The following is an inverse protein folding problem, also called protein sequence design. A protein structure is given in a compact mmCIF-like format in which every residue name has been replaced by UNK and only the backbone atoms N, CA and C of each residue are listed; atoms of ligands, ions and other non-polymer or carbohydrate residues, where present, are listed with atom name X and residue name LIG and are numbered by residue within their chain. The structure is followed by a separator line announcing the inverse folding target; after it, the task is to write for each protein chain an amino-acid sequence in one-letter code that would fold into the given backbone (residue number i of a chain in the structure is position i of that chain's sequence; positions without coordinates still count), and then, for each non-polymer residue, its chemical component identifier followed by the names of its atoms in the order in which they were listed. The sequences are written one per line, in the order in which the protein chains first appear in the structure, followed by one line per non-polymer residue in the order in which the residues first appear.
data_IF_436030499368
#
_entry.id   IF_436030499368
#
_cell.length_a   1.000
_cell.length_b   1.000
_cell.length_c   1.000
_cell.angle_alpha   90.00
_cell.angle_beta   90.00
_cell.angle_gamma   90.00
#
_symmetry.space_group_name_H-M   'P 1'
#
loop_
_entity.id
_entity.type
_entity.pdbx_description
1 polymer ?
#
# COMPACT_ATOMS: atom_id res chain seq x y z
N UNK A 1 -9.94 -11.81 3.13
CA UNK A 1 -11.01 -12.10 2.13
C UNK A 1 -10.58 -11.98 0.67
N UNK A 2 -11.39 -13.63 -0.10
CA UNK A 2 -10.83 -14.27 -1.19
C UNK A 2 -11.50 -12.83 -2.35
N UNK A 3 -10.63 -12.64 -3.04
CA UNK A 3 -10.90 -10.96 -4.08
C UNK A 3 -11.31 -11.11 -5.60
N UNK A 4 -10.88 -12.33 -5.74
CA UNK A 4 -10.90 -13.03 -7.43
C UNK A 4 -10.94 -14.43 -6.74
N UNK A 5 -12.14 -14.66 -6.88
CA UNK A 5 -12.48 -16.06 -6.96
C UNK A 5 -12.12 -16.81 -8.12
N UNK A 6 -11.94 -16.37 -9.70
CA UNK A 6 -11.44 -17.20 -10.98
C UNK A 6 -9.82 -17.59 -10.62
N UNK A 7 -9.19 -17.17 -9.97
CA UNK A 7 -7.74 -16.80 -10.14
C UNK A 7 -7.59 -17.34 -8.42
N UNK A 8 -8.35 -17.45 -7.30
CA UNK A 8 -8.22 -17.62 -5.73
C UNK A 8 -7.18 -16.74 -5.47
N UNK A 9 -7.63 -15.69 -5.75
CA UNK A 9 -6.36 -14.10 -5.01
C UNK A 9 -7.51 -13.30 -4.11
N UNK A 10 -6.58 -13.70 -2.71
CA UNK A 10 -6.63 -12.86 -1.40
C UNK A 10 -6.65 -11.47 -1.07
N UNK A 11 -7.35 -10.82 -0.87
CA UNK A 11 -7.26 -8.94 -0.31
C UNK A 11 -5.45 -9.07 -0.11
N UNK A 12 -5.22 -10.00 0.94
CA UNK A 12 -4.24 -10.38 1.68
C UNK A 12 -2.49 -10.20 0.76
N UNK A 13 -3.02 -10.73 -0.51
CA UNK A 13 -1.65 -10.98 -1.75
C UNK A 13 -1.94 -10.01 -2.45
N UNK A 14 -2.90 -9.12 -2.95
CA UNK A 14 -3.16 -7.69 -3.33
C UNK A 14 -2.10 -6.98 -2.44
N UNK A 15 -2.78 -6.51 -1.40
CA UNK A 15 -1.86 -5.77 -0.61
C UNK A 15 -1.10 -6.24 -0.15
N UNK A 16 -0.36 -6.65 -0.22
CA UNK A 16 1.31 -7.58 0.34
C UNK A 16 2.24 -6.59 -1.25
N UNK A 17 1.66 -6.91 -2.37
CA UNK A 17 2.52 -6.99 -3.67
C UNK A 17 2.11 -4.69 -3.78
N UNK A 18 0.90 -4.65 -3.69
CA UNK A 18 0.54 -3.43 -3.48
C UNK A 18 2.09 -2.35 -2.63
N UNK A 19 2.29 -2.55 -1.04
CA UNK A 19 2.95 -2.68 -0.15
C UNK A 19 4.54 -2.78 -1.02
N UNK A 20 5.01 -3.32 -2.04
CA UNK A 20 6.53 -3.02 -2.27
C UNK A 20 6.56 -2.05 -3.42
N UNK A 21 5.08 -1.62 -3.59
CA UNK A 21 5.03 -0.41 -4.91
C UNK A 21 4.66 -0.48 -5.77
N UNK A 22 4.07 -2.04 -6.35
CA UNK A 22 3.52 -2.29 -7.52
C UNK A 22 2.40 -1.70 -7.64
N UNK A 23 2.13 -1.37 -8.94
CA UNK A 23 0.94 -0.71 -9.29
C UNK A 23 0.23 -1.57 -9.81
N UNK A 24 -1.45 -1.85 -10.08
CA UNK A 24 -2.23 -2.28 -10.41
C UNK A 24 -2.18 -3.58 -11.39
N UNK A 25 -1.65 -3.14 -12.81
CA UNK A 25 -1.21 -3.49 -14.31
C UNK A 25 0.13 -4.85 -13.70
N UNK A 26 1.01 -4.08 -13.19
CA UNK A 26 2.08 -5.26 -12.41
C UNK A 26 1.48 -6.65 -11.58
N UNK A 27 0.55 -5.82 -10.49
CA UNK A 27 -0.32 -6.83 -9.66
C UNK A 27 -0.94 -8.08 -10.41
N UNK A 28 -2.07 -7.61 -11.68
CA UNK A 28 -2.63 -7.96 -12.79
C UNK A 28 -1.82 -9.35 -13.27
N UNK A 29 -0.73 -8.74 -13.74
CA UNK A 29 0.67 -9.71 -14.85
C UNK A 29 1.00 -10.84 -13.63
N UNK A 30 1.37 -10.30 -12.47
CA UNK A 30 2.14 -11.35 -11.84
C UNK A 30 1.09 -12.27 -10.54
N UNK A 31 -0.16 -12.04 -10.63
CA UNK A 31 -0.69 -12.73 -9.58
C UNK A 31 -2.55 -13.40 -10.63
N UNK A 32 -2.17 -12.59 -11.91
CA UNK A 32 -3.56 -13.13 -13.02
C UNK A 32 -4.91 -12.12 -12.25
N UNK A 33 -5.41 -11.93 -11.58
CA UNK A 33 -5.98 -10.66 -10.27
C UNK A 33 -6.56 -10.14 -11.81
N UNK A 34 -8.26 -10.29 -11.90
CA UNK A 34 -8.74 -9.60 -12.71
C UNK A 34 -8.74 -10.49 -14.42
N UNK A 35 -8.28 -11.15 -14.89
CA UNK A 35 -7.85 -11.51 -16.29
C UNK A 35 -8.79 -12.48 -16.69
N UNK A 36 -9.63 -12.73 -16.23
CA UNK A 36 -10.79 -14.06 -16.40
C UNK A 36 -12.04 -12.93 -16.77
N UNK A 37 -12.76 -13.09 -15.31
CA UNK A 37 -14.22 -12.76 -15.55
C UNK A 37 -14.50 -11.28 -15.32
N UNK A 38 -13.74 -10.43 -14.84
CA UNK A 38 -12.99 -9.05 -14.99
C UNK A 38 -13.50 -8.63 -13.51
N UNK A 39 -14.96 -9.18 -13.23
CA UNK A 39 -15.88 -8.95 -11.92
C UNK A 39 -15.14 -8.28 -10.36
N UNK A 40 -13.67 -8.50 -10.56
CA UNK A 40 -13.47 -8.56 -9.32
C UNK A 40 -12.32 -7.40 -9.15
N UNK A 41 -12.38 -6.54 -10.37
CA UNK A 41 -11.35 -5.40 -10.70
C UNK A 41 -11.38 -4.31 -9.79
N UNK A 42 -13.01 -3.80 -10.05
CA UNK A 42 -12.80 -2.33 -9.11
C UNK A 42 -12.23 -2.35 -7.63
N UNK A 43 -12.63 -3.56 -7.05
CA UNK A 43 -12.76 -4.24 -5.78
C UNK A 43 -10.85 -4.47 -5.25
N UNK A 44 -10.32 -5.24 -6.14
CA UNK A 44 -8.93 -5.29 -6.54
C UNK A 44 -8.05 -3.82 -6.60
N UNK A 45 -8.45 -3.02 -7.34
CA UNK A 45 -8.30 -2.01 -7.52
C UNK A 45 -8.17 -0.82 -6.16
N UNK A 46 -8.99 -0.92 -5.38
CA UNK A 46 -9.31 -0.44 -4.16
C UNK A 46 -8.56 -0.48 -2.99
N UNK A 47 -8.28 -2.07 -3.18
CA UNK A 47 -7.09 -2.20 -2.11
C UNK A 47 -5.96 -1.66 -2.42
N UNK A 48 -5.61 -1.70 -3.86
CA UNK A 48 -4.19 -1.33 -4.01
C UNK A 48 -4.01 0.33 -3.87
N UNK A 49 -5.15 0.74 -3.98
CA UNK A 49 -4.91 2.28 -3.56
C UNK A 49 -5.16 2.81 -1.75
N UNK A 50 -5.83 1.69 -1.11
CA UNK A 50 -5.65 1.56 0.25
C UNK A 50 -4.54 1.86 0.71
N UNK A 51 -3.73 1.15 0.02
CA UNK A 51 -2.16 0.38 0.67
C UNK A 51 -1.41 1.54 0.16
N UNK A 52 -1.75 2.19 -0.59
CA UNK A 52 -0.77 3.35 -1.43
C UNK A 52 -0.93 4.47 -0.46
N UNK A 53 -2.33 4.86 -0.10
CA UNK A 53 -2.73 5.94 0.88
C UNK A 53 -2.68 5.85 2.20
N UNK A 54 -2.34 4.17 2.81
CA UNK A 54 -1.83 3.99 4.11
C UNK A 54 -0.30 4.26 4.72
N UNK A 55 0.57 3.88 3.14
CA UNK A 55 2.08 4.12 3.60
C UNK A 55 2.06 5.66 3.50
N UNK A 56 1.71 6.38 2.87
CA UNK A 56 1.75 7.59 3.05
C UNK A 56 1.73 8.01 4.45
N UNK A 57 0.90 8.05 5.02
CA UNK A 57 0.64 8.17 6.60
C UNK A 57 1.11 7.94 7.88
N UNK A 58 2.29 6.42 7.05
CA UNK A 58 2.82 6.26 8.04
C UNK A 58 4.47 7.07 7.63
N UNK A 59 4.93 7.24 6.79
CA UNK A 59 5.70 7.89 6.23
C UNK A 59 5.73 9.65 7.31
N UNK A 60 4.64 10.48 6.92
CA UNK A 60 4.55 11.57 7.86
C UNK A 60 4.73 11.31 9.47
N UNK A 61 4.47 10.10 10.02
CA UNK A 61 4.32 10.29 11.36
C UNK A 61 6.11 10.08 11.89
N UNK A 62 6.54 9.68 10.56
CA UNK A 62 8.26 9.76 10.95
C UNK A 62 8.60 11.06 11.17
N UNK A 63 8.16 12.10 9.90
CA UNK A 63 8.85 13.13 10.78
C UNK A 63 8.42 14.47 11.80
N UNK A 64 7.24 13.97 12.26
CA UNK A 64 7.10 14.74 13.64
C UNK A 64 7.93 13.57 14.79
N UNK A 65 8.17 12.62 14.55
CA UNK A 65 8.73 12.15 15.91
C UNK A 65 10.48 12.27 16.06
N UNK A 66 11.25 12.89 14.47
CA UNK A 66 12.67 13.55 14.50
C UNK A 66 12.88 15.07 14.05
N UNK A 67 11.43 15.70 14.75
CA UNK A 67 11.44 17.36 15.15
C UNK A 67 12.11 17.78 16.19
N UNK A 68 11.89 16.91 17.37
CA UNK A 68 11.93 17.99 18.63
C UNK A 68 13.22 17.98 19.18
N UNK A 69 14.30 16.90 18.59
CA UNK A 69 15.56 17.02 19.40
C UNK A 69 16.53 18.88 19.19
N UNK A 70 16.78 19.54 18.24
CA UNK A 70 17.47 20.36 17.59
C UNK A 70 17.76 21.55 18.46
N UNK A 71 16.51 22.13 19.32
CA UNK A 71 16.19 22.93 20.08
C UNK A 71 17.09 23.47 21.53
N UNK A 72 17.69 22.47 21.68
CA UNK A 72 18.65 23.03 23.57
C UNK A 72 19.82 23.36 23.13
N UNK A 73 20.58 23.28 22.02
CA UNK A 73 22.57 23.54 21.80
C UNK A 73 22.59 25.28 21.63
N UNK A 74 21.86 26.13 22.49
CA UNK A 74 22.48 27.68 22.20
C UNK A 74 22.60 28.24 23.40
N UNK A 75 23.18 28.81 24.25
CA UNK A 75 22.85 29.46 25.40
C UNK A 75 23.79 29.13 27.04
N UNK A 76 25.34 28.64 26.37
CA UNK A 76 25.51 28.69 28.34
C UNK A 76 26.94 29.54 27.90
N UNK A 77 26.85 30.74 27.69
CA UNK A 77 28.59 31.45 27.80
C UNK A 77 28.22 32.21 28.79
#
# INVERSE_FOLDING_TARGET
MIVCVCQRISDREIARHAHTGMSFDEIQLELGVATQCGNCECYARDVVAQCQTSGQMAALRKEEAAGSVVAAQALSA
#
